data_IF_536563375787
#
_entry.id   IF_536563375787
#
_cell.length_a   1.000
_cell.length_b   1.000
_cell.length_c   1.000
_cell.angle_alpha   90.00
_cell.angle_beta   90.00
_cell.angle_gamma   90.00
#
_symmetry.space_group_name_H-M   'P 1'
#
loop_
_entity.id
_entity.type
_entity.pdbx_description
1 polymer ?
#
# COMPACT_ATOMS: atom_id res chain seq x y z
N UNK A 1 -5.40 4.06 18.11
CA UNK A 1 -4.99 3.14 17.13
C UNK A 1 -6.55 2.36 16.29
N UNK A 2 -6.61 3.19 15.19
CA UNK A 2 -7.50 2.39 13.93
C UNK A 2 -7.78 0.67 14.31
N UNK A 3 -8.68 0.56 13.54
CA UNK A 3 -8.52 -1.26 13.50
C UNK A 3 -7.93 -2.03 12.73
N UNK A 4 -7.26 -0.95 11.64
CA UNK A 4 -6.01 -2.15 10.43
C UNK A 4 -4.79 -1.89 11.50
N UNK A 5 -4.53 -1.12 12.07
CA UNK A 5 -3.39 -1.22 13.28
C UNK A 5 -3.39 -2.05 14.27
N UNK A 6 -4.43 -1.91 14.87
CA UNK A 6 -4.87 -2.63 15.83
C UNK A 6 -4.97 -4.56 15.31
N UNK A 7 -5.01 -5.05 14.07
CA UNK A 7 -4.85 -6.11 13.39
C UNK A 7 -3.55 -6.74 13.27
N UNK A 8 -3.17 -5.57 12.98
CA UNK A 8 -1.29 -5.48 12.59
C UNK A 8 -0.60 -5.87 14.22
N UNK A 9 -1.07 -5.24 14.92
CA UNK A 9 -0.48 -5.51 16.25
C UNK A 9 -0.22 -6.58 16.44
N UNK A 10 -2.05 -7.10 16.70
CA UNK A 10 -2.13 -8.48 17.17
C UNK A 10 -1.52 -9.95 16.24
N UNK A 11 -1.27 -9.35 14.73
CA UNK A 11 -0.80 -10.23 14.11
C UNK A 11 0.84 -10.53 14.42
N UNK A 12 1.25 -9.74 14.85
CA UNK A 12 2.66 -9.72 15.73
C UNK A 12 2.95 -10.27 16.77
N UNK A 13 2.20 -10.71 17.55
CA UNK A 13 2.50 -12.07 18.46
C UNK A 13 3.45 -11.00 19.74
N UNK A 14 4.56 -12.30 20.09
CA UNK A 14 5.32 -11.44 21.05
C UNK A 14 6.25 -10.41 20.82
N UNK A 15 5.91 -9.92 19.23
CA UNK A 15 6.71 -8.40 19.08
C UNK A 15 5.71 -7.00 19.10
N UNK A 16 3.92 -7.77 19.46
CA UNK A 16 3.11 -6.38 19.65
C UNK A 16 3.85 -4.88 20.47
N UNK A 17 4.30 -5.46 21.73
CA UNK A 17 4.95 -4.87 22.84
C UNK A 17 6.36 -4.20 22.09
N UNK A 18 6.70 -4.69 21.05
CA UNK A 18 8.18 -3.30 20.70
C UNK A 18 7.72 -2.74 19.66
N UNK A 19 6.29 -2.82 18.83
CA UNK A 19 6.44 -2.46 17.89
C UNK A 19 5.39 -1.69 18.11
N UNK A 20 5.31 0.04 17.56
CA UNK A 20 4.68 1.31 17.23
C UNK A 20 4.02 1.32 15.85
N UNK A 21 3.20 0.92 14.83
CA UNK A 21 2.89 1.78 14.13
C UNK A 21 2.53 3.31 13.72
N UNK A 22 3.38 4.01 12.80
CA UNK A 22 3.60 5.34 12.57
C UNK A 22 2.95 5.63 11.97
N UNK A 23 2.92 4.55 10.23
CA UNK A 23 1.83 5.14 8.84
C UNK A 23 1.87 4.24 8.47
N UNK A 24 0.49 4.36 7.33
CA UNK A 24 0.34 2.93 6.39
C UNK A 24 -0.03 3.92 4.91
N UNK A 25 0.23 3.12 4.19
CA UNK A 25 0.06 3.38 2.57
C UNK A 25 -0.44 2.16 2.06
N UNK A 26 -1.70 2.10 1.21
CA UNK A 26 -2.11 0.78 0.68
C UNK A 26 -1.17 1.14 -0.56
N UNK A 27 -0.96 -0.06 -1.25
CA UNK A 27 -0.74 -0.65 -2.23
C UNK A 27 -1.74 -0.52 -3.52
N UNK A 28 -1.27 0.45 -4.43
CA UNK A 28 -2.03 0.57 -5.62
C UNK A 28 -1.62 0.04 -6.81
N UNK A 29 -2.24 0.26 -7.64
CA UNK A 29 -2.20 0.06 -9.23
C UNK A 29 -1.66 1.43 -10.29
N UNK A 30 -0.49 1.50 -10.57
CA UNK A 30 -0.23 2.64 -11.07
C UNK A 30 -0.66 2.62 -12.58
N UNK A 31 -0.84 3.41 -13.29
CA UNK A 31 -0.88 3.07 -14.84
C UNK A 31 -1.29 4.39 -15.46
N UNK A 32 -1.26 4.14 -16.95
CA UNK A 32 -1.71 5.64 -17.72
C UNK A 32 -3.31 5.52 -17.48
N UNK A 33 -3.76 6.33 -18.15
CA UNK A 33 -4.96 6.45 -18.25
C UNK A 33 -5.66 6.45 -19.31
N UNK A 34 -6.27 5.15 -19.72
CA UNK A 34 -6.37 4.45 -21.04
C UNK A 34 -7.73 4.14 -21.13
N UNK A 35 -8.76 4.77 -21.48
CA UNK A 35 -9.74 4.61 -22.07
C UNK A 35 -10.92 3.16 -21.68
N UNK A 36 -9.81 2.26 -22.72
CA UNK A 36 -9.61 0.85 -23.49
C UNK A 36 -9.90 0.45 -22.12
N UNK A 37 -9.20 0.53 -20.87
CA UNK A 37 -9.20 -0.11 -19.94
C UNK A 37 -9.98 -0.41 -19.18
N UNK A 38 -10.91 -0.70 -18.93
CA UNK A 38 -12.49 -1.56 -18.74
C UNK A 38 -12.44 -2.26 -17.19
N UNK A 39 -11.08 -2.68 -17.16
CA UNK A 39 -11.36 -3.57 -16.25
C UNK A 39 -10.62 -2.51 -14.75
N UNK A 40 -11.20 -2.93 -13.53
CA UNK A 40 -11.25 -1.90 -12.20
C UNK A 40 -10.35 -3.39 -11.71
N UNK A 41 -9.33 -3.10 -10.74
CA UNK A 41 -9.31 -4.08 -9.64
C UNK A 41 -8.16 -4.89 -9.84
N UNK A 42 -7.89 -5.85 -9.10
CA UNK A 42 -6.32 -6.79 -8.89
C UNK A 42 -6.49 -8.23 -10.44
N UNK A 43 -8.04 -7.78 -10.57
CA UNK A 43 -7.97 -8.99 -12.01
C UNK A 43 -7.27 -8.54 -13.55
N UNK A 44 -6.76 -6.96 -13.22
CA UNK A 44 -6.64 -6.27 -14.79
C UNK A 44 -4.67 -6.92 -14.61
N UNK A 45 -4.62 -7.61 -13.39
CA UNK A 45 -3.04 -7.77 -13.13
C UNK A 45 -2.83 -9.35 -14.03
N UNK A 46 -4.01 -10.26 -14.30
CA UNK A 46 -4.28 -11.51 -15.00
C UNK A 46 -4.82 -10.84 -16.63
N UNK A 47 -5.23 -10.05 -16.84
CA UNK A 47 -5.20 -9.64 -18.13
C UNK A 47 -3.74 -10.13 -19.31
N UNK A 48 -4.20 -11.03 -19.99
CA UNK A 48 -4.11 -11.47 -21.35
C UNK A 48 -3.33 -10.51 -22.45
N UNK A 49 -3.59 -8.87 -21.78
CA UNK A 49 -2.85 -7.83 -22.24
C UNK A 49 -1.82 -7.12 -21.85
N UNK A 50 -1.64 -7.75 -20.95
CA UNK A 50 -0.65 -7.33 -19.48
C UNK A 50 0.18 -7.97 -19.75
N UNK A 51 0.65 -8.80 -20.73
CA UNK A 51 1.79 -10.35 -20.86
C UNK A 51 3.08 -9.43 -20.76
N UNK A 52 3.87 -9.59 -19.91
CA UNK A 52 5.35 -8.87 -20.18
C UNK A 52 5.44 -7.40 -19.96
N UNK A 53 4.34 -6.74 -19.04
CA UNK A 53 3.83 -5.27 -19.27
C UNK A 53 3.56 -5.15 -17.54
N UNK A 54 3.58 -5.67 -16.92
CA UNK A 54 3.47 -5.72 -15.37
C UNK A 54 4.69 -5.24 -14.76
N UNK A 55 5.38 -4.51 -13.71
CA UNK A 55 6.08 -4.59 -12.51
C UNK A 55 5.25 -4.49 -11.41
N UNK A 56 5.89 -5.75 -10.85
CA UNK A 56 5.69 -6.04 -9.71
C UNK A 56 6.38 -6.00 -8.22
N UNK A 57 6.06 -6.18 -7.24
CA UNK A 57 6.42 -5.79 -5.79
C UNK A 57 7.86 -6.50 -6.32
N UNK A 58 9.04 -6.25 -5.27
CA UNK A 58 10.53 -7.13 -5.16
C UNK A 58 10.08 -7.85 -4.21
N UNK A 59 9.31 -7.72 -3.34
CA UNK A 59 8.55 -8.31 -2.18
C UNK A 59 8.27 -10.03 -2.72
N UNK A 60 8.89 -11.16 -2.75
CA UNK A 60 7.86 -12.52 -2.93
C UNK A 60 6.90 -12.68 -2.25
N UNK A 61 6.89 -12.24 -1.19
CA UNK A 61 5.91 -12.70 -0.18
C UNK A 61 4.44 -11.54 -0.33
N UNK A 62 4.69 -10.59 -0.68
CA UNK A 62 3.48 -9.71 -1.22
C UNK A 62 2.91 -9.95 -2.74
N UNK A 63 3.70 -10.91 -3.49
CA UNK A 63 3.35 -10.91 -4.76
C UNK A 63 2.50 -12.73 -4.50
N UNK A 64 3.13 -12.89 -3.66
CA UNK A 64 2.56 -14.35 -2.90
C UNK A 64 0.64 -14.00 -2.83
N UNK A 65 1.13 -12.99 -1.81
CA UNK A 65 -0.40 -12.50 -1.02
C UNK A 65 -1.28 -12.11 -2.08
N UNK A 66 -0.80 -11.41 -3.47
CA UNK A 66 -1.88 -11.03 -4.10
C UNK A 66 -1.93 -12.24 -4.91
N UNK A 67 -1.47 -12.98 -5.32
CA UNK A 67 -1.91 -14.30 -6.38
C UNK A 67 -2.88 -14.73 -5.20
N UNK A 68 -2.68 -14.72 -4.06
CA UNK A 68 -3.90 -15.73 -2.70
C UNK A 68 -5.17 -14.86 -3.15
N UNK A 69 -4.99 -13.80 -3.51
CA UNK A 69 -6.25 -12.78 -3.42
C UNK A 69 -6.70 -12.77 -4.83
N UNK A 70 -6.15 -13.50 -5.29
CA UNK A 70 -6.56 -13.47 -7.27
C UNK A 70 -7.20 -14.86 -7.36
N UNK A 71 -7.05 -15.88 -6.47
CA UNK A 71 -7.60 -17.18 -6.45
C UNK A 71 -6.54 -18.18 -6.48
N UNK A 72 -5.53 -17.96 -5.53
CA UNK A 72 -4.55 -18.64 -4.65
C UNK A 72 -3.37 -19.10 -5.90
N UNK A 73 -3.23 -20.78 -6.06
CA UNK A 73 -1.86 -21.10 -6.29
C UNK A 73 -2.16 -21.20 -8.31
N UNK A 74 -3.30 -21.09 -8.52
CA UNK A 74 -3.02 -20.49 -10.05
C UNK A 74 -2.65 -19.34 -10.87
N UNK A 75 -3.02 -18.29 -10.12
CA UNK A 75 -3.25 -16.75 -9.98
C UNK A 75 -1.71 -16.71 -9.98
N UNK A 76 -0.42 -17.24 -9.36
CA UNK A 76 0.50 -16.78 -9.17
C UNK A 76 1.75 -17.16 -10.90
N UNK A 77 1.57 -18.38 -11.09
CA UNK A 77 1.79 -18.73 -12.69
C UNK A 77 1.25 -17.40 -13.93
N UNK A 78 0.38 -17.23 -13.51
CA UNK A 78 -0.35 -15.97 -14.28
C UNK A 78 0.42 -14.91 -14.01
N UNK A 79 0.16 -14.44 -13.24
CA UNK A 79 1.48 -13.29 -12.39
C UNK A 79 2.73 -13.22 -12.96
N UNK A 80 3.32 -14.33 -13.19
CA UNK A 80 4.31 -14.29 -13.83
C UNK A 80 4.57 -14.28 -14.96
N UNK A 81 3.78 -14.77 -15.96
CA UNK A 81 3.82 -14.58 -17.26
C UNK A 81 3.45 -12.71 -17.48
N UNK A 82 2.73 -12.23 -17.00
CA UNK A 82 2.52 -10.87 -16.70
C UNK A 82 3.85 -9.94 -16.36
N UNK A 83 4.51 -10.31 -15.59
CA UNK A 83 5.52 -9.61 -14.91
C UNK A 83 6.64 -9.47 -15.76
N UNK A 84 6.80 -7.95 -16.60
CA UNK A 84 7.68 -7.47 -16.59
C UNK A 84 8.87 -7.48 -15.76
N UNK A 85 8.62 -7.15 -14.55
CA UNK A 85 9.94 -7.04 -14.00
C UNK A 85 9.37 -6.74 -12.55
N UNK A 86 10.23 -7.52 -11.41
CA UNK A 86 10.08 -7.43 -10.13
C UNK A 86 10.67 -5.97 -9.28
N UNK A 87 11.42 -5.52 -10.36
CA UNK A 87 11.97 -4.64 -9.59
C UNK A 87 11.32 -2.70 -9.44
N UNK A 88 10.73 -2.87 -8.22
CA UNK A 88 9.59 -1.80 -8.13
C UNK A 88 10.77 -0.28 -7.48
N UNK A 89 11.52 -0.67 -7.43
CA UNK A 89 12.66 0.90 -7.44
C UNK A 89 12.31 1.99 -8.84
N UNK A 90 12.18 0.48 -9.82
CA UNK A 90 11.98 1.93 -10.84
C UNK A 90 10.88 1.98 -11.76
N UNK A 91 10.06 1.44 -11.18
CA UNK A 91 8.90 1.18 -11.30
C UNK A 91 7.54 2.07 -12.12
N UNK A 92 7.84 3.27 -11.54
CA UNK A 92 7.40 4.77 -12.27
C UNK A 92 8.23 4.90 -13.80
N UNK A 93 9.78 4.93 -13.30
CA UNK A 93 10.62 4.89 -15.24
C UNK A 93 9.58 4.05 -16.13
N UNK A 94 9.66 2.80 -15.71
CA UNK A 94 9.04 2.02 -16.70
C UNK A 94 8.27 2.45 -17.14
N UNK A 95 7.21 2.38 -16.39
CA UNK A 95 5.61 3.10 -16.71
C UNK A 95 5.73 4.71 -17.93
N UNK A 96 6.59 5.35 -17.22
CA UNK A 96 6.55 6.92 -17.93
C UNK A 96 7.50 6.84 -19.94
N UNK A 97 8.06 5.43 -19.77
CA UNK A 97 8.93 5.27 -20.91
C UNK A 97 7.85 4.23 -21.80
N UNK A 98 6.81 3.31 -21.15
CA UNK A 98 5.79 2.95 -21.80
C UNK A 98 6.22 1.24 -22.04
N UNK A 99 7.10 0.97 -21.68
CA UNK A 99 7.43 -0.51 -21.28
C UNK A 99 6.64 -1.19 -20.24
N UNK A 100 6.17 -0.62 -19.05
CA UNK A 100 4.92 -0.67 -19.00
C UNK A 100 3.76 -0.55 -19.04
N UNK A 101 2.85 -1.29 -18.35
CA UNK A 101 1.29 -0.21 -18.65
C UNK A 101 0.89 -0.35 -17.48
N UNK A 102 0.86 -1.43 -16.42
CA UNK A 102 0.78 -1.47 -14.80
C UNK A 102 2.15 -1.76 -14.04
N UNK A 103 1.85 -0.41 -12.88
CA UNK A 103 3.21 -0.94 -11.94
C UNK A 103 2.26 -1.03 -10.58
N UNK A 104 2.55 -1.76 -9.68
CA UNK A 104 1.91 -2.61 -8.18
C UNK A 104 3.32 -1.81 -7.35
N UNK A 105 2.90 -0.79 -7.00
CA UNK A 105 3.28 0.26 -5.55
C UNK A 105 2.89 0.64 -4.58
N UNK A 106 3.52 1.18 -3.45
CA UNK A 106 2.15 2.26 -2.26
C UNK A 106 2.47 3.53 -2.83
N UNK A 107 1.08 3.52 -2.50
CA UNK A 107 0.80 4.84 -2.96
C UNK A 107 1.44 6.10 -2.32
N UNK A 108 2.48 6.08 -1.10
CA UNK A 108 3.43 6.68 -0.98
C UNK A 108 4.44 7.44 -2.01
N UNK A 109 4.56 6.50 -2.88
CA UNK A 109 5.99 6.27 -3.89
C UNK A 109 5.59 7.15 -4.96
N UNK A 110 4.22 7.02 -5.24
CA UNK A 110 3.58 7.48 -6.36
C UNK A 110 2.55 8.58 -6.20
N UNK A 111 1.97 8.95 -5.04
CA UNK A 111 1.21 9.93 -4.64
C UNK A 111 1.67 11.48 -5.32
N UNK A 112 3.08 11.95 -5.72
CA UNK A 112 3.41 12.78 -6.18
C UNK A 112 2.89 12.98 -7.61
N UNK A 113 3.72 11.61 -8.06
CA UNK A 113 3.86 12.10 -9.61
C UNK A 113 2.12 12.08 -10.27
N UNK A 114 0.91 11.35 -9.53
CA UNK A 114 -0.29 11.30 -9.57
C UNK A 114 -0.64 13.08 -9.52
N UNK A 115 -0.12 13.77 -8.52
CA UNK A 115 -0.54 14.45 -7.96
C UNK A 115 -0.34 16.04 -9.05
N UNK A 116 0.68 15.49 -10.01
CA UNK A 116 1.41 16.77 -11.35
C UNK A 116 1.09 16.12 -12.56
N UNK A 117 1.02 14.61 -12.80
CA UNK A 117 0.93 14.10 -14.20
C UNK A 117 -1.23 13.81 -14.35
N UNK A 118 -2.11 14.34 -14.83
CA UNK A 118 -3.29 13.79 -15.07
C UNK A 118 -3.40 12.94 -15.93
N UNK A 119 -2.53 12.02 -16.80
CA UNK A 119 -2.31 11.10 -17.91
C UNK A 119 -2.29 9.90 -17.09
N UNK A 120 -2.04 9.83 -15.69
CA UNK A 120 -1.38 8.83 -14.98
C UNK A 120 -2.94 8.63 -13.64
N UNK A 121 -3.37 7.21 -13.98
CA UNK A 121 -4.27 6.99 -12.99
C UNK A 121 -4.06 5.89 -11.41
N UNK A 122 -4.01 5.67 -10.62
CA UNK A 122 -3.85 4.98 -9.49
C UNK A 122 -5.11 3.91 -9.29
N UNK A 123 -5.41 2.90 -9.77
CA UNK A 123 -6.62 2.33 -8.72
C UNK A 123 -6.09 1.56 -7.16
N UNK A 124 -7.29 2.20 -6.03
CA UNK A 124 -7.10 0.94 -4.64
C UNK A 124 -8.52 0.09 -5.42
N UNK A 125 -8.24 -1.08 -5.19
CA UNK A 125 -9.42 -1.88 -5.22
C UNK A 125 -10.49 -1.87 -4.69
N UNK A 126 -11.54 -2.10 -4.40
CA UNK A 126 -12.90 -2.21 -3.67
C UNK A 126 -12.73 -3.18 -2.88
N UNK A 127 -12.21 -4.63 -3.44
CA UNK A 127 -11.62 -6.09 -3.06
C UNK A 127 -10.65 -5.91 -1.83
N UNK A 128 -10.12 -4.08 -1.56
CA UNK A 128 -9.07 -3.99 -0.88
C UNK A 128 -7.56 -4.03 -1.22
N UNK A 129 -6.49 -3.38 -0.67
CA UNK A 129 -4.90 -3.76 -0.99
C UNK A 129 -4.03 -4.31 -0.09
N UNK A 130 -3.02 -4.77 -0.12
CA UNK A 130 -2.18 -4.82 0.92
C UNK A 130 -1.51 -3.48 1.45
N UNK A 131 -1.27 -3.65 2.65
CA UNK A 131 -0.92 -2.40 3.50
C UNK A 131 0.81 -2.24 3.69
N UNK A 132 0.96 -0.74 3.28
CA UNK A 132 2.44 -1.02 3.59
C UNK A 132 3.32 -0.27 4.93
N UNK A 133 3.17 -0.70 6.09
CA UNK A 133 3.45 -0.22 6.84
C UNK A 133 4.76 -0.03 7.53
N UNK A 134 4.60 1.71 8.02
CA UNK A 134 6.09 2.41 8.88
C UNK A 134 5.87 2.01 10.12
N UNK A 135 6.51 1.19 10.85
CA UNK A 135 6.50 0.81 12.24
C UNK A 135 7.73 1.57 12.89
N UNK A 136 8.11 1.66 14.04
CA UNK A 136 8.94 2.01 14.67
C UNK A 136 9.58 0.90 16.07
N UNK A 137 10.11 0.08 15.88
CA UNK A 137 10.78 -1.39 16.26
C UNK A 137 11.63 -1.30 17.44
N UNK A 138 11.44 -1.66 18.44
CA UNK A 138 12.37 -1.11 19.55
C UNK A 138 13.30 -2.91 19.85
N UNK A 139 14.47 -2.71 19.48
CA UNK A 139 15.55 -3.60 19.38
C UNK A 139 15.08 -4.57 20.65
N UNK A 140 15.74 -5.57 20.80
CA UNK A 140 15.89 -6.58 21.95
C UNK A 140 16.78 -6.13 23.14
N UNK A 141 17.88 -6.14 22.68
CA UNK A 141 18.79 -5.46 23.55
C UNK A 141 18.21 -4.19 24.44
N UNK A 142 17.37 -3.15 23.58
CA UNK A 142 16.80 -1.88 24.19
C UNK A 142 16.17 -2.30 25.41
N UNK A 143 16.53 -1.86 26.67
CA UNK A 143 15.09 -1.46 27.65
C UNK A 143 14.74 0.09 27.78
N UNK A 144 14.89 0.54 26.63
CA UNK A 144 14.17 2.09 27.13
C UNK A 144 12.24 1.22 26.14
N UNK A 145 11.81 1.90 26.81
CA UNK A 145 10.17 1.80 26.15
C UNK A 145 10.02 2.53 24.90
N UNK A 146 9.10 2.12 24.13
CA UNK A 146 9.00 2.53 22.91
C UNK A 146 8.30 3.89 23.29
N UNK A 147 9.22 5.19 22.28
CA UNK A 147 8.76 6.37 22.54
C UNK A 147 6.91 7.07 21.98
N UNK A 148 6.25 6.30 22.32
CA UNK A 148 4.77 6.56 21.88
C UNK A 148 4.48 7.84 22.13
N UNK A 149 4.98 8.90 22.80
CA UNK A 149 4.03 10.22 23.33
C UNK A 149 5.04 11.16 22.04
N UNK A 150 6.09 10.61 21.92
CA UNK A 150 6.48 11.49 20.71
C UNK A 150 5.92 11.01 19.22
N UNK A 151 5.64 9.65 19.18
CA UNK A 151 5.00 9.50 17.79
C UNK A 151 3.45 10.16 17.88
N UNK A 152 3.01 9.90 18.78
CA UNK A 152 1.78 10.79 19.22
C UNK A 152 1.33 12.22 18.89
N UNK A 153 2.62 12.88 19.25
CA UNK A 153 3.16 14.44 18.83
C UNK A 153 3.37 14.36 17.14
N UNK A 154 3.95 13.41 16.58
CA UNK A 154 3.92 13.64 14.81
C UNK A 154 1.99 12.96 14.40
N UNK A 155 1.89 12.63 14.87
CA UNK A 155 0.48 12.48 14.56
C UNK A 155 -0.27 14.07 14.72
N UNK A 156 0.08 14.89 15.07
CA UNK A 156 -0.69 15.89 14.88
C UNK A 156 -0.46 16.82 13.85
N UNK A 157 -0.75 18.10 13.75
CA UNK A 157 -0.77 18.98 12.71
C UNK A 157 0.16 19.62 13.01
N UNK A 158 1.53 20.06 12.48
CA UNK A 158 1.58 20.42 10.69
C UNK A 158 1.48 19.06 10.21
N UNK A 159 2.62 18.19 10.99
CA UNK A 159 3.10 16.79 10.61
C UNK A 159 2.28 15.94 9.85
N UNK A 160 1.15 15.68 10.89
CA UNK A 160 -0.08 14.85 10.24
C UNK A 160 -0.35 14.98 9.17
N UNK A 161 -0.66 16.52 8.24
CA UNK A 161 -0.75 16.81 6.93
C UNK A 161 0.18 16.82 6.43
N UNK A 162 1.20 16.74 6.52
CA UNK A 162 2.27 16.44 5.53
C UNK A 162 2.57 15.05 5.49
N UNK A 163 2.28 14.07 6.06
CA UNK A 163 2.28 12.20 6.23
C UNK A 163 0.86 12.53 5.08
N UNK A 164 -0.08 13.01 5.12
CA UNK A 164 -1.34 13.04 3.81
C UNK A 164 -1.23 13.10 2.69
N UNK A 165 -0.24 14.11 2.51
CA UNK A 165 -0.09 15.14 1.26
C UNK A 165 1.11 13.98 0.32
N UNK A 166 2.41 13.14 1.27
CA UNK A 166 3.08 11.74 0.84
C UNK A 166 2.37 10.98 0.90
N UNK A 167 1.09 10.25 0.78
CA UNK A 167 0.33 9.11 0.57
C UNK A 167 0.31 8.53 1.68
N UNK A 168 0.33 8.72 3.02
CA UNK A 168 0.58 8.31 4.45
C UNK A 168 -0.85 8.56 5.04
N UNK A 169 -1.12 7.66 5.66
CA UNK A 169 -2.24 7.79 6.94
C UNK A 169 -2.31 7.23 7.74
N UNK A 170 -2.17 8.29 9.14
CA UNK A 170 -2.29 7.89 10.57
C UNK A 170 -3.04 7.09 11.09
N UNK A 171 -2.33 6.31 11.80
CA UNK A 171 -2.90 4.88 12.59
C UNK A 171 -4.15 5.02 13.61
N UNK A 172 -4.67 6.32 13.56
CA UNK A 172 -6.09 6.82 14.62
C UNK A 172 -7.26 6.61 13.95
N UNK A 173 -7.82 6.80 14.75
CA UNK A 173 -9.78 6.44 15.16
C UNK A 173 -9.93 7.60 14.25
N UNK A 174 -11.13 7.12 13.20
CA UNK A 174 -11.85 7.83 12.10
C UNK A 174 -12.16 9.36 12.73
N UNK A 175 -12.46 9.78 13.62
CA UNK A 175 -12.87 11.11 13.94
C UNK A 175 -12.03 12.17 13.36
N UNK A 176 -10.79 11.59 13.31
CA UNK A 176 -9.78 13.21 13.18
C UNK A 176 -9.50 13.16 11.77
N UNK A 177 -9.91 11.72 10.81
CA UNK A 177 -9.48 11.64 9.59
C UNK A 177 -10.48 12.37 8.37
N UNK A 178 -11.08 13.20 8.85
CA UNK A 178 -12.34 13.73 8.35
C UNK A 178 -11.42 15.10 7.72
N UNK A 179 -10.67 15.75 8.76
CA UNK A 179 -10.13 16.81 8.23
C UNK A 179 -8.73 16.29 7.26
N UNK A 180 -8.18 15.53 7.40
CA UNK A 180 -7.18 14.97 6.66
C UNK A 180 -7.41 14.95 5.04
N UNK A 181 -8.97 14.35 4.84
CA UNK A 181 -9.08 14.43 3.32
C UNK A 181 -9.29 15.40 2.56
N UNK A 182 -9.16 16.78 3.30
CA UNK A 182 -9.33 18.13 2.91
C UNK A 182 -7.84 18.34 1.92
N UNK A 183 -6.57 18.05 2.71
CA UNK A 183 -5.23 18.57 2.25
C UNK A 183 -5.19 17.32 1.32
N UNK A 184 -5.88 16.21 0.36
CA UNK A 184 -5.61 15.61 -0.71
C UNK A 184 -6.52 16.40 -1.90
N UNK A 185 -6.59 16.60 -2.91
CA UNK A 185 -7.51 16.41 -4.27
C UNK A 185 -8.50 15.44 -4.32
N UNK A 186 -9.45 16.05 -4.61
CA UNK A 186 -10.75 15.00 -5.12
C UNK A 186 -10.61 13.65 -5.68
N UNK A 187 -9.75 13.84 -6.23
CA UNK A 187 -9.01 12.64 -7.22
C UNK A 187 -8.04 12.12 -6.71
N UNK A 188 -6.65 12.30 -5.59
CA UNK A 188 -6.18 11.18 -4.68
C UNK A 188 -6.99 10.86 -3.42
N UNK A 189 -7.87 11.88 -2.84
CA UNK A 189 -8.42 11.16 -1.72
C UNK A 189 -9.23 9.55 -1.67
N UNK A 190 -9.83 9.27 -2.43
CA UNK A 190 -10.21 8.20 -2.20
C UNK A 190 -9.52 7.18 -2.35
N UNK A 191 -8.13 7.10 -2.63
CA UNK A 191 -6.93 6.37 -2.56
C UNK A 191 -6.53 6.04 -1.49
N UNK A 192 -6.27 6.69 -0.93
CA UNK A 192 -5.70 7.02 0.99
C UNK A 192 -7.01 7.01 1.96
N UNK A 193 -7.69 7.54 1.23
CA UNK A 193 -9.38 7.42 2.55
C UNK A 193 -10.29 6.53 1.72
N UNK A 194 -10.64 5.23 1.45
CA UNK A 194 -11.49 4.67 0.44
C UNK A 194 -12.36 4.82 1.49
N UNK A 195 -13.61 3.85 1.07
CA UNK A 195 -14.81 3.87 1.66
C UNK A 195 -14.62 2.65 3.09
N UNK A 196 -14.84 3.06 4.17
CA UNK A 196 -15.11 2.25 5.21
C UNK A 196 -14.69 0.44 5.14
N UNK A 197 -15.76 -0.08 3.76
CA UNK A 197 -15.65 -1.08 3.30
C UNK A 197 -14.66 -1.64 2.54
N UNK A 198 -14.24 -0.70 1.50
CA UNK A 198 -13.24 -1.41 1.09
C UNK A 198 -11.46 -1.07 1.92
N UNK A 199 -11.91 0.10 2.99
CA UNK A 199 -10.60 -0.02 3.84
C UNK A 199 -10.79 -1.29 4.91
N UNK A 200 -11.51 -1.63 5.81
CA UNK A 200 -11.67 -3.05 5.93
C UNK A 200 -11.40 -4.46 5.72
N UNK A 201 -11.30 -4.37 4.09
CA UNK A 201 -10.82 -5.32 3.37
C UNK A 201 -9.45 -5.27 3.02
N UNK A 202 -8.82 -4.36 3.46
CA UNK A 202 -7.30 -4.15 2.94
C UNK A 202 -6.49 -5.15 4.15
N UNK A 203 -5.56 -5.48 3.72
CA UNK A 203 -4.85 -6.70 4.97
C UNK A 203 -2.81 -5.98 4.89
N UNK A 204 -2.56 -6.74 6.02
CA UNK A 204 -1.42 -6.90 6.26
C UNK A 204 -0.69 -7.88 6.01
N UNK A 205 0.60 -8.10 5.53
CA UNK A 205 1.52 -9.48 5.31
C UNK A 205 1.70 -9.90 6.83
N UNK A 206 1.13 -11.21 7.03
CA UNK A 206 1.58 -11.79 8.69
C UNK A 206 3.02 -11.38 8.76
N UNK A 207 3.71 -11.71 9.58
CA UNK A 207 5.43 -11.69 10.41
C UNK A 207 5.90 -12.69 9.72
N UNK A 208 6.92 -13.28 9.48
CA UNK A 208 7.66 -14.33 9.05
C UNK A 208 8.06 -14.76 10.36
N UNK A 209 7.22 -16.04 10.45
CA UNK A 209 7.71 -17.10 11.82
C UNK A 209 9.05 -17.73 11.56
N UNK A 210 9.98 -17.86 12.47
CA UNK A 210 11.15 -18.56 12.16
C UNK A 210 10.90 -19.78 11.89
N UNK A 211 10.14 -20.16 11.52
CA UNK A 211 10.10 -21.60 10.68
C UNK A 211 10.38 -21.52 9.09
N UNK A 212 10.02 -20.00 8.65
CA UNK A 212 9.52 -19.48 7.54
C UNK A 212 11.10 -19.01 6.85
N UNK A 213 12.29 -18.98 7.73
CA UNK A 213 13.35 -18.18 7.49
C UNK A 213 14.33 -19.27 6.84
#
# INVERSE_FOLDING_TARGET
>A
LDGQAKALLASLGALKDRVLPLAVSPWVMLLRDDPAMTKEGWPLLLDSAMAGRVVLPASPRLVMSLADHLGGGQALPALRRQALTYDDRQATNWLLKGEAKVVVLPLSRCIALLGRDPRLRAILPASGAPLHWTVLLRPEASREPVPQRWVEQGWRDPLRRRLVQQGWRVPIASSRVMADQNALSARLRPLLFPSADTWSRCWSLPPLVPEDR
#
